data_IF_379212743032
#
_entry.id   IF_379212743032
#
_cell.length_a   1.000
_cell.length_b   1.000
_cell.length_c   1.000
_cell.angle_alpha   90.00
_cell.angle_beta   90.00
_cell.angle_gamma   90.00
#
_symmetry.space_group_name_H-M   'P 1'
#
loop_
_entity.id
_entity.type
_entity.pdbx_description
1 polymer ?
#
# COMPACT_ATOMS: atom_id res chain seq x y z
N UNK A 1 -5.80 4.71 1.95
CA UNK A 1 -6.24 6.05 2.02
C UNK A 1 -5.67 6.88 0.93
N UNK A 2 -3.98 7.67 0.79
CA UNK A 2 -3.73 8.51 -0.05
C UNK A 2 -3.44 7.08 -1.55
N UNK A 3 -2.80 5.95 -1.43
CA UNK A 3 -2.78 5.50 -2.93
C UNK A 3 -4.23 5.11 -3.05
N UNK A 4 -5.18 4.55 -2.07
CA UNK A 4 -6.18 4.66 -2.83
C UNK A 4 -7.20 5.77 -3.69
N UNK A 5 -6.76 7.29 -2.50
CA UNK A 5 -7.09 8.35 -3.48
C UNK A 5 -6.48 8.37 -4.77
N UNK A 6 -5.56 8.21 -4.97
CA UNK A 6 -4.41 8.32 -6.16
C UNK A 6 -4.96 7.36 -7.06
N UNK A 7 -5.11 5.97 -6.84
CA UNK A 7 -5.86 5.19 -7.73
C UNK A 7 -6.63 5.70 -8.22
N UNK A 8 -7.74 5.97 -7.29
CA UNK A 8 -9.18 7.01 -7.90
C UNK A 8 -9.20 7.70 -8.17
N UNK A 9 -8.05 9.05 -7.93
CA UNK A 9 -7.76 10.23 -8.93
C UNK A 9 -7.48 9.63 -10.54
N UNK A 10 -6.21 8.62 -10.31
CA UNK A 10 -5.78 8.17 -11.85
C UNK A 10 -7.14 7.33 -12.73
N UNK A 11 -8.13 6.91 -11.99
CA UNK A 11 -9.11 5.99 -12.37
C UNK A 11 -10.27 6.67 -12.62
N UNK A 12 -10.28 8.16 -12.00
CA UNK A 12 -11.28 9.06 -12.62
C UNK A 12 -10.48 9.75 -14.05
N UNK A 13 -9.44 10.27 -13.93
CA UNK A 13 -8.99 10.46 -15.50
C UNK A 13 -9.19 9.70 -16.11
N UNK A 14 -8.63 8.14 -15.68
CA UNK A 14 -8.77 7.05 -17.09
C UNK A 14 -10.29 7.44 -17.57
N UNK A 15 -11.44 7.47 -16.67
CA UNK A 15 -12.55 7.44 -16.79
C UNK A 15 -13.11 8.24 -17.31
N UNK A 16 -12.49 9.77 -17.16
CA UNK A 16 -12.85 11.29 -18.14
C UNK A 16 -12.12 10.92 -19.14
N UNK A 17 -10.94 10.05 -19.42
CA UNK A 17 -10.36 9.84 -20.73
C UNK A 17 -11.46 9.21 -21.49
N UNK A 18 -11.72 7.95 -21.10
CA UNK A 18 -12.78 7.19 -21.35
C UNK A 18 -14.29 7.98 -21.52
N UNK A 19 -14.40 8.56 -20.82
CA UNK A 19 -15.27 9.40 -21.43
C UNK A 19 -15.84 10.67 -22.66
N UNK A 20 -14.80 11.14 -22.54
CA UNK A 20 -14.09 12.36 -23.35
C UNK A 20 -14.08 11.23 -24.76
N UNK A 21 -13.11 10.06 -24.65
CA UNK A 21 -13.42 8.76 -25.57
C UNK A 21 -14.83 8.52 -26.14
N UNK A 22 -15.46 8.48 -25.18
CA UNK A 22 -16.99 7.84 -25.52
C UNK A 22 -17.69 8.87 -26.08
N UNK A 23 -17.86 10.81 -25.65
CA UNK A 23 -18.76 11.35 -26.15
C UNK A 23 -17.57 11.72 -27.95
N UNK A 24 -16.26 11.97 -27.54
CA UNK A 24 -15.88 12.00 -28.72
C UNK A 24 -16.55 10.62 -29.81
N UNK A 25 -16.04 9.52 -29.48
CA UNK A 25 -16.68 8.76 -30.75
C UNK A 25 -18.01 8.75 -30.89
N UNK A 26 -18.79 10.05 -30.52
CA UNK A 26 -19.96 10.23 -31.72
C UNK A 26 -19.58 10.60 -32.49
N UNK A 27 -18.52 11.67 -32.62
CA UNK A 27 -17.91 12.39 -33.78
C UNK A 27 -16.77 11.57 -34.70
N UNK A 28 -16.15 11.04 -33.35
CA UNK A 28 -15.18 9.84 -34.46
C UNK A 28 -15.64 8.44 -34.81
N UNK A 29 -16.88 8.01 -34.09
CA UNK A 29 -17.47 7.18 -35.30
C UNK A 29 -18.11 7.73 -36.14
N UNK A 30 -18.27 8.87 -36.16
CA UNK A 30 -19.17 9.45 -37.59
C UNK A 30 -17.88 9.74 -38.48
N UNK A 31 -16.35 10.20 -38.05
CA UNK A 31 -15.22 10.10 -39.19
C UNK A 31 -15.29 9.07 -39.50
N UNK A 32 -14.98 7.77 -38.39
CA UNK A 32 -14.38 6.72 -38.66
C UNK A 32 -15.51 5.71 -39.48
N UNK A 33 -17.06 5.71 -39.30
CA UNK A 33 -18.03 5.27 -40.15
C UNK A 33 -17.65 6.26 -41.59
N UNK A 34 -17.50 7.39 -41.54
CA UNK A 34 -16.96 8.24 -42.95
C UNK A 34 -15.78 7.99 -43.49
N UNK A 35 -15.20 7.09 -43.03
CA UNK A 35 -13.06 6.87 -43.42
C UNK A 35 -14.03 5.14 -44.15
N UNK A 36 -14.12 4.54 -42.98
CA UNK A 36 -14.03 3.79 -43.31
C UNK A 36 -15.07 3.05 -44.54
N UNK A 37 -16.23 3.72 -44.59
CA UNK A 37 -17.53 3.71 -45.59
C UNK A 37 -16.99 4.27 -47.14
N UNK A 38 -16.05 5.02 -46.60
CA UNK A 38 -15.28 5.89 -48.08
C UNK A 38 -14.00 6.00 -47.84
N UNK A 39 -13.10 5.79 -47.26
CA UNK A 39 -11.77 5.42 -47.35
C UNK A 39 -11.87 4.42 -48.32
N UNK A 40 -11.83 3.10 -47.78
CA UNK A 40 -11.96 2.44 -48.94
C UNK A 40 -11.68 2.45 -50.82
N UNK A 41 -12.99 3.03 -50.68
CA UNK A 41 -13.49 3.87 -51.84
C UNK A 41 -12.61 4.97 -52.39
N UNK A 42 -12.74 5.71 -51.45
CA UNK A 42 -11.26 6.62 -52.08
C UNK A 42 -10.52 6.20 -52.16
N UNK A 43 -9.24 5.41 -51.36
CA UNK A 43 -8.00 4.64 -51.61
C UNK A 43 -7.64 4.08 -52.56
N UNK A 44 -8.81 3.36 -53.31
CA UNK A 44 -8.93 2.32 -54.02
C UNK A 44 -9.46 3.25 -55.40
N UNK A 45 -10.11 4.40 -55.10
CA UNK A 45 -10.74 5.43 -56.65
C UNK A 45 -9.16 6.38 -56.74
N UNK A 46 -8.46 6.50 -55.83
CA UNK A 46 -6.81 7.34 -55.39
C UNK A 46 -5.79 6.68 -56.38
N UNK A 47 -5.87 4.85 -56.32
CA UNK A 47 -5.45 3.58 -56.61
C UNK A 47 -5.82 3.61 -58.15
N UNK A 48 -6.73 3.75 -58.35
CA UNK A 48 -7.47 3.23 -59.66
C UNK A 48 -6.97 5.04 -60.55
N UNK A 49 -7.63 6.16 -60.35
CA UNK A 49 -6.94 7.09 -61.08
C UNK A 49 -5.01 7.26 -61.07
N UNK A 50 -4.91 6.76 -60.55
CA UNK A 50 -3.16 6.87 -60.12
C UNK A 50 -2.59 5.55 -61.28
N UNK A 51 -3.66 4.49 -61.60
CA UNK A 51 -3.20 3.41 -62.05
C UNK A 51 -3.22 3.82 -63.59
N UNK A 52 -5.07 4.42 -63.67
CA UNK A 52 -5.13 4.48 -64.95
C UNK A 52 -4.47 5.59 -65.43
N UNK A 53 -3.80 6.33 -65.05
CA UNK A 53 -2.82 7.46 -65.56
C UNK A 53 -1.58 7.25 -65.65
N UNK A 54 -0.96 6.47 -64.58
CA UNK A 54 0.50 5.50 -64.88
C UNK A 54 0.35 4.59 -66.13
N UNK A 55 -0.61 3.72 -66.56
CA UNK A 55 -1.22 3.37 -68.00
C UNK A 55 -0.63 4.17 -68.80
N UNK A 56 -1.92 5.70 -68.76
CA UNK A 56 -1.59 6.66 -69.84
C UNK A 56 -0.32 7.12 -70.10
N UNK A 57 0.40 6.83 -69.18
CA UNK A 57 1.66 7.38 -69.37
C UNK A 57 2.94 6.34 -69.81
N UNK A 58 2.48 5.36 -69.58
CA UNK A 58 3.30 3.87 -70.27
C UNK A 58 2.94 3.62 -71.53
N UNK A 59 1.83 4.11 -72.15
CA UNK A 59 0.98 4.14 -73.32
C UNK A 59 1.74 5.30 -73.86
N UNK A 60 1.53 6.54 -73.53
CA UNK A 60 2.54 7.61 -73.85
C UNK A 60 3.89 7.38 -74.29
N UNK A 61 4.50 6.97 -73.60
CA UNK A 61 5.91 6.93 -73.47
C UNK A 61 6.21 5.66 -74.24
N UNK A 62 5.48 4.50 -74.08
CA UNK A 62 5.70 3.61 -75.79
C UNK A 62 5.45 3.85 -76.73
N UNK A 63 4.15 4.72 -76.70
CA UNK A 63 3.75 5.42 -78.59
C UNK A 63 4.84 6.54 -78.86
N UNK A 64 5.65 7.19 -77.86
CA UNK A 64 6.25 8.45 -78.68
C UNK A 64 7.70 7.05 -78.63
N UNK A 65 7.93 6.05 -77.90
CA UNK A 65 9.02 5.24 -79.20
C UNK A 65 8.88 4.45 -80.34
N UNK A 66 7.68 3.95 -80.49
CA UNK A 66 6.98 3.55 -81.75
C UNK A 66 6.75 4.95 -82.86
N UNK A 67 6.85 6.23 -82.68
CA UNK A 67 6.73 7.21 -83.03
C UNK A 67 8.02 7.63 -83.95
N UNK A 68 8.98 7.63 -83.01
CA UNK A 68 10.41 7.30 -83.61
C UNK A 68 11.05 6.45 -85.04
N UNK A 69 9.83 5.97 -85.11
CA UNK A 69 10.02 4.76 -85.77
C UNK A 69 9.24 4.53 -86.92
N UNK A 70 8.40 5.21 -87.03
CA UNK A 70 7.33 4.95 -87.75
C UNK A 70 7.54 6.21 -88.59
N UNK A 71 7.00 5.83 -90.33
CA UNK A 71 6.97 6.29 -91.55
C UNK A 71 4.70 7.02 -91.52
N UNK A 72 4.74 8.03 -91.98
CA UNK A 72 3.72 8.80 -92.26
C UNK A 72 2.73 8.51 -93.52
N UNK A 73 1.84 8.21 -93.07
CA UNK A 73 0.87 8.42 -94.82
C UNK A 73 -0.57 9.40 -93.81
N UNK A 74 -1.08 10.38 -94.57
CA UNK A 74 -1.83 11.91 -94.73
C UNK A 74 -3.28 11.62 -94.08
N UNK A 75 -3.71 12.23 -92.65
CA UNK A 75 -4.59 11.90 -92.31
C UNK A 75 -5.14 12.81 -91.37
N UNK A 76 -5.82 13.77 -91.06
CA UNK A 76 -5.80 14.89 -89.98
C UNK A 76 -7.07 14.26 -88.87
N UNK A 77 -6.90 14.77 -87.87
CA UNK A 77 -8.02 14.87 -86.98
C UNK A 77 -7.62 14.29 -85.36
N UNK A 78 -7.55 14.45 -84.34
CA UNK A 78 -7.87 14.60 -83.03
C UNK A 78 -7.74 15.25 -82.13
N UNK A 79 -8.61 15.59 -81.28
CA UNK A 79 -9.02 16.73 -80.01
C UNK A 79 -8.44 15.66 -78.54
N UNK A 80 -6.73 15.49 -78.43
CA UNK A 80 -6.66 15.09 -77.41
C UNK A 80 -6.05 15.68 -76.19
N UNK A 81 -6.44 17.09 -76.31
CA UNK A 81 -5.62 18.05 -75.47
C UNK A 81 -6.39 19.69 -74.57
N UNK A 82 -7.06 18.97 -74.01
CA UNK A 82 -7.78 19.68 -72.96
C UNK A 82 -8.61 18.99 -71.42
N UNK A 83 -7.99 17.55 -71.33
CA UNK A 83 -8.39 16.96 -70.06
C UNK A 83 -7.28 17.21 -68.76
N UNK A 84 -6.00 17.60 -69.44
CA UNK A 84 -4.70 17.70 -68.53
C UNK A 84 -5.07 19.26 -67.84
N UNK A 85 -5.37 19.89 -68.27
CA UNK A 85 -5.83 21.68 -67.66
C UNK A 85 -6.57 20.82 -66.00
N UNK A 86 -8.07 20.46 -66.65
CA UNK A 86 -8.98 20.09 -65.30
C UNK A 86 -8.63 19.20 -64.21
N UNK A 87 -7.42 18.85 -64.54
CA UNK A 87 -6.48 17.62 -63.63
C UNK A 87 -5.32 18.63 -63.08
N UNK A 88 -4.87 19.26 -63.51
CA UNK A 88 -4.17 20.29 -63.27
C UNK A 88 -4.42 21.38 -61.81
N UNK A 89 -6.22 21.67 -61.98
CA UNK A 89 -6.63 22.36 -61.36
C UNK A 89 -7.15 21.94 -60.21
N UNK A 90 -8.25 20.57 -60.13
CA UNK A 90 -7.85 19.56 -59.03
C UNK A 90 -6.64 19.41 -57.76
N UNK A 91 -5.83 18.94 -58.99
CA UNK A 91 -4.33 18.76 -58.22
C UNK A 91 -3.71 20.35 -57.35
N UNK A 92 -4.27 21.24 -57.88
CA UNK A 92 -3.48 22.22 -57.22
C UNK A 92 -4.50 23.01 -56.22
N UNK A 93 -5.86 22.87 -56.15
CA UNK A 93 -6.80 22.48 -55.08
C UNK A 93 -6.57 21.51 -53.81
N UNK A 94 -6.07 20.77 -54.38
CA UNK A 94 -5.67 19.21 -53.44
C UNK A 94 -4.48 19.75 -52.76
N UNK A 95 -3.34 20.36 -53.48
CA UNK A 95 -1.87 20.95 -52.91
C UNK A 95 -2.52 22.32 -51.85
N UNK A 96 -3.07 22.89 -51.86
CA UNK A 96 -3.41 23.96 -51.36
C UNK A 96 -4.10 23.60 -50.24
N UNK A 97 -5.30 22.73 -50.23
CA UNK A 97 -5.78 22.25 -48.81
C UNK A 97 -4.79 21.86 -48.42
N UNK A 98 -4.43 20.18 -48.67
CA UNK A 98 -2.92 19.56 -48.33
C UNK A 98 -1.86 20.38 -47.42
N UNK A 99 -1.76 21.36 -48.05
CA UNK A 99 -0.81 22.30 -47.44
C UNK A 99 -0.83 22.85 -46.22
N UNK A 100 -2.11 23.86 -46.45
CA UNK A 100 -3.06 24.60 -45.51
C UNK A 100 -3.18 23.53 -44.45
N UNK A 101 -3.47 22.37 -44.53
CA UNK A 101 -3.71 21.46 -43.37
C UNK A 101 -2.53 20.75 -42.70
N UNK A 102 -1.77 20.59 -43.41
CA UNK A 102 -0.28 20.01 -42.99
C UNK A 102 0.50 21.41 -42.63
N UNK A 103 0.47 22.44 -42.87
CA UNK A 103 1.39 23.44 -42.04
C UNK A 103 0.87 23.87 -41.05
N UNK A 104 -0.80 24.88 -41.37
CA UNK A 104 -1.23 25.11 -40.19
C UNK A 104 -2.16 24.31 -39.67
N UNK A 105 -2.33 23.07 -39.18
CA UNK A 105 -2.82 22.26 -38.10
C UNK A 105 -1.87 21.32 -37.65
N UNK A 106 -0.76 20.36 -38.38
CA UNK A 106 -0.52 19.42 -38.03
C UNK A 106 1.03 19.57 -37.51
N UNK A 107 1.56 20.33 -37.86
CA UNK A 107 2.93 20.71 -37.62
C UNK A 107 2.85 21.71 -35.98
N UNK A 108 2.06 22.20 -36.31
CA UNK A 108 1.65 23.26 -34.69
C UNK A 108 0.91 21.92 -33.44
N UNK A 109 0.21 21.31 -34.17
CA UNK A 109 0.07 20.27 -32.86
C UNK A 109 1.02 19.14 -32.70
N UNK A 110 1.92 18.68 -33.55
CA UNK A 110 2.71 18.07 -33.36
C UNK A 110 4.00 18.61 -32.10
N UNK A 111 3.93 19.86 -32.43
CA UNK A 111 5.09 20.54 -31.41
C UNK A 111 4.40 21.88 -31.79
N UNK A 112 3.59 21.54 -30.25
CA UNK A 112 3.42 23.39 -29.99
C UNK A 112 3.80 24.32 -29.45
N UNK A 113 5.44 23.91 -28.61
CA UNK A 113 6.18 25.09 -28.30
C UNK A 113 7.17 25.45 -29.30
N UNK A 114 7.72 24.85 -30.58
CA UNK A 114 8.32 25.27 -30.89
C UNK A 114 7.80 25.89 -32.26
N UNK A 115 6.09 25.93 -32.28
CA UNK A 115 5.72 26.53 -33.77
C UNK A 115 4.77 27.58 -33.54
N UNK A 116 5.52 29.07 -34.24
CA UNK A 116 4.89 30.22 -34.56
C UNK A 116 3.26 29.91 -34.80
N UNK A 117 3.40 29.33 -35.44
CA UNK A 117 1.53 29.18 -35.62
C UNK A 117 0.26 28.56 -34.20
N UNK A 118 1.05 27.92 -33.64
CA UNK A 118 0.67 27.37 -32.01
C UNK A 118 0.68 28.51 -31.47
N UNK A 119 1.69 28.76 -31.59
CA UNK A 119 1.97 30.04 -30.11
C UNK A 119 1.20 31.48 -30.20
N UNK A 120 0.08 31.72 -31.05
CA UNK A 120 -0.52 32.85 -31.83
C UNK A 120 -1.62 32.21 -31.13
N UNK A 121 -2.16 31.45 -30.70
CA UNK A 121 -3.01 30.59 -30.38
C UNK A 121 -3.12 30.89 -28.74
N UNK A 122 -1.71 30.14 -28.72
CA UNK A 122 -1.11 30.08 -27.03
C UNK A 122 -1.55 31.44 -26.21
N UNK A 123 -0.77 31.88 -26.96
CA UNK A 123 -0.61 33.45 -26.80
C UNK A 123 -2.07 34.40 -26.24
N UNK A 124 -3.01 33.93 -26.81
CA UNK A 124 -4.41 34.63 -26.33
C UNK A 124 -5.61 33.67 -25.60
N UNK A 125 -5.00 32.77 -24.93
CA UNK A 125 -5.50 31.95 -23.96
C UNK A 125 -4.82 31.90 -22.64
N UNK A 126 -4.76 32.75 -21.51
CA UNK A 126 -4.34 32.52 -20.21
C UNK A 126 -4.97 31.69 -19.35
N UNK A 127 -4.78 29.91 -18.96
CA UNK A 127 -5.43 29.60 -18.63
C UNK A 127 -5.26 30.03 -16.83
N UNK A 128 -4.83 30.83 -16.71
CA UNK A 128 -4.67 31.62 -15.21
C UNK A 128 -6.03 32.04 -14.90
N UNK A 129 -6.39 32.75 -16.17
CA UNK A 129 -7.85 33.28 -16.13
C UNK A 129 -9.44 32.79 -16.20
N UNK A 130 -9.11 31.02 -16.65
CA UNK A 130 -9.53 30.29 -16.90
C UNK A 130 -10.14 29.43 -15.23
N UNK A 131 -9.09 29.19 -14.48
CA UNK A 131 -8.97 28.38 -13.14
C UNK A 131 -9.00 29.65 -12.70
N UNK A 132 -8.68 30.64 -12.35
CA UNK A 132 -8.62 31.95 -10.87
C UNK A 132 -10.48 32.13 -10.75
N UNK A 133 -11.96 31.29 -12.39
CA UNK A 133 -12.72 31.47 -11.81
C UNK A 133 -13.22 30.48 -11.06
N UNK A 134 -12.89 29.21 -11.66
CA UNK A 134 -13.49 28.09 -10.46
C UNK A 134 -12.20 27.84 -8.68
N UNK A 135 -11.49 29.24 -8.81
CA UNK A 135 -10.36 28.57 -7.80
C UNK A 135 -11.14 29.86 -6.65
N UNK A 136 -11.83 30.58 -7.39
CA UNK A 136 -12.42 31.68 -6.21
C UNK A 136 -13.22 30.93 -5.07
N UNK A 137 -13.66 29.86 -4.69
CA UNK A 137 -14.27 29.03 -3.72
C UNK A 137 -13.20 28.92 -3.11
N UNK A 138 -12.02 28.86 -3.23
CA UNK A 138 -11.03 28.60 -2.42
C UNK A 138 -9.81 29.46 -2.18
N UNK A 139 -10.02 30.77 -1.90
CA UNK A 139 -9.60 31.63 -1.48
C UNK A 139 -8.67 31.34 -0.27
N UNK A 140 -7.78 31.70 -0.07
CA UNK A 140 -6.85 31.53 1.24
C UNK A 140 -6.43 33.38 1.63
N UNK A 141 -6.48 34.07 2.60
CA UNK A 141 -5.90 35.13 2.56
C UNK A 141 -4.39 35.08 2.04
N UNK A 142 -3.63 34.14 1.53
CA UNK A 142 -2.45 34.32 0.95
C UNK A 142 -2.59 34.32 -1.03
N UNK A 143 -3.85 34.18 -1.21
CA UNK A 143 -3.88 34.69 -2.47
C UNK A 143 -3.73 36.32 -3.00
N UNK A 144 -3.56 37.01 -1.97
CA UNK A 144 -3.79 38.54 -2.27
C UNK A 144 -2.49 38.87 -1.82
N UNK A 145 -1.47 38.21 -2.01
CA UNK A 145 0.31 38.74 -1.74
C UNK A 145 0.84 38.40 -2.81
N UNK A 146 0.30 37.23 -3.89
CA UNK A 146 0.68 36.65 -5.02
C UNK A 146 0.56 38.01 -5.89
N UNK A 147 1.36 38.33 -6.85
CA UNK A 147 1.90 39.46 -7.62
C UNK A 147 0.88 38.97 -9.40
N UNK A 148 1.51 39.57 -10.26
CA UNK A 148 1.54 39.20 -11.54
C UNK A 148 1.49 37.80 -11.97
N UNK A 149 0.93 36.59 -11.93
CA UNK A 149 1.49 35.31 -12.01
C UNK A 149 1.94 35.22 -13.86
N UNK A 150 3.17 34.19 -13.68
CA UNK A 150 3.25 34.36 -15.14
C UNK A 150 2.07 33.60 -15.95
N UNK A 151 2.47 34.15 -17.30
CA UNK A 151 1.02 33.41 -18.41
C UNK A 151 1.33 31.84 -18.05
N UNK A 152 -0.04 31.66 -18.27
CA UNK A 152 -0.01 29.58 -18.22
C UNK A 152 -1.11 29.31 -19.39
N UNK A 153 0.33 28.58 -20.33
CA UNK A 153 -0.58 28.12 -21.47
C UNK A 153 -0.68 26.79 -21.69
N UNK A 154 -1.55 26.60 -22.54
CA UNK A 154 -1.84 25.26 -22.97
C UNK A 154 -0.55 24.66 -23.60
N UNK A 155 0.31 25.21 -24.43
CA UNK A 155 1.74 24.15 -24.71
C UNK A 155 2.55 23.47 -23.42
N UNK A 156 2.12 24.61 -22.64
CA UNK A 156 2.91 24.11 -20.97
C UNK A 156 2.72 22.82 -20.47
N UNK A 157 1.09 23.09 -20.67
CA UNK A 157 0.42 21.82 -20.05
C UNK A 157 0.65 20.40 -20.53
N UNK A 158 0.40 20.69 -21.95
CA UNK A 158 0.70 19.47 -23.28
C UNK A 158 2.38 18.87 -22.70
N UNK A 159 3.02 19.80 -23.41
CA UNK A 159 4.44 19.54 -23.48
C UNK A 159 4.69 18.39 -21.37
N UNK A 160 4.05 19.25 -20.49
CA UNK A 160 3.94 18.81 -19.15
C UNK A 160 3.42 17.10 -18.72
N UNK A 161 2.40 17.07 -19.61
CA UNK A 161 1.79 16.23 -19.81
C UNK A 161 2.74 15.15 -20.39
N UNK A 162 3.22 15.22 -21.57
CA UNK A 162 4.67 14.38 -22.22
C UNK A 162 5.19 14.35 -21.40
N UNK A 163 5.65 14.91 -20.84
CA UNK A 163 6.45 14.14 -19.26
C UNK A 163 5.87 12.76 -18.21
N UNK A 164 4.80 13.13 -18.57
CA UNK A 164 4.21 12.52 -17.37
C UNK A 164 4.19 12.75 -15.89
N UNK A 165 4.69 14.68 -15.47
CA UNK A 165 4.36 15.28 -14.65
C UNK A 165 2.86 15.17 -13.79
N UNK A 166 2.85 15.22 -12.48
CA UNK A 166 1.45 15.33 -11.81
C UNK A 166 0.31 16.33 -11.95
N UNK A 167 -0.40 16.19 -11.53
CA UNK A 167 -1.23 17.91 -11.49
C UNK A 167 -0.56 18.87 -10.76
N UNK A 168 0.01 18.58 -10.12
CA UNK A 168 0.20 19.71 -8.47
C UNK A 168 1.28 20.47 -9.50
N UNK A 169 2.03 19.88 -10.28
CA UNK A 169 3.08 20.61 -11.19
C UNK A 169 2.60 20.94 -12.56
N UNK A 170 1.91 20.27 -12.97
CA UNK A 170 0.99 20.76 -14.54
C UNK A 170 0.25 22.16 -14.07
N UNK A 171 -0.67 21.94 -13.16
CA UNK A 171 -1.42 23.14 -12.93
C UNK A 171 -0.62 24.37 -12.38
N UNK A 172 0.87 24.06 -11.65
CA UNK A 172 1.26 25.06 -10.65
C UNK A 172 0.31 24.93 -9.66
N UNK A 173 0.01 24.27 -9.14
CA UNK A 173 -0.79 24.71 -7.64
C UNK A 173 0.04 25.50 -6.23
N UNK A 174 1.08 25.21 -6.33
CA UNK A 174 2.06 25.64 -5.58
C UNK A 174 2.00 27.19 -5.20
N UNK A 175 1.24 27.88 -6.70
CA UNK A 175 0.97 29.35 -6.29
C UNK A 175 -0.13 29.64 -5.69
N UNK A 176 -1.47 28.28 -5.61
CA UNK A 176 -2.14 28.64 -4.59
C UNK A 176 -2.13 27.82 -2.99
N UNK A 177 -1.55 26.81 -3.16
CA UNK A 177 -1.23 26.09 -2.56
C UNK A 177 -0.15 25.42 -1.69
N UNK A 178 0.67 25.84 -0.94
CA UNK A 178 2.24 25.07 -0.62
C UNK A 178 1.48 23.98 0.13
N UNK A 179 2.86 23.16 -0.34
CA UNK A 179 2.87 21.82 0.08
C UNK A 179 3.92 22.25 1.77
N UNK A 180 4.39 23.37 1.52
CA UNK A 180 4.93 23.80 3.00
C UNK A 180 3.99 23.88 4.25
N UNK A 181 2.60 24.43 3.82
CA UNK A 181 1.29 24.39 4.59
C UNK A 181 0.95 23.05 5.40
N UNK A 182 0.78 22.34 4.39
CA UNK A 182 0.85 21.34 5.65
C UNK A 182 1.97 20.36 6.09
N UNK A 183 3.03 20.96 5.96
CA UNK A 183 4.59 20.72 7.00
C UNK A 183 4.27 20.98 8.16
N UNK A 184 3.97 22.80 8.43
CA UNK A 184 4.32 23.56 9.21
C UNK A 184 2.45 24.11 10.13
N UNK A 185 1.78 22.98 9.82
CA UNK A 185 0.51 23.05 9.72
C UNK A 185 0.44 23.75 11.37
N UNK A 186 -0.87 24.61 11.56
CA UNK A 186 -1.22 24.86 12.97
C UNK A 186 -1.83 23.65 13.60
N UNK A 187 -2.66 22.95 13.31
CA UNK A 187 -2.86 21.97 14.03
C UNK A 187 -1.98 20.80 14.72
N UNK A 188 -0.63 20.45 13.87
CA UNK A 188 0.72 19.98 15.26
C UNK A 188 1.09 20.66 15.04
N UNK A 189 1.59 22.04 15.10
CA UNK A 189 1.69 22.58 16.22
C UNK A 189 1.22 23.22 17.31
N UNK A 190 -0.53 23.09 17.36
CA UNK A 190 -0.87 22.75 18.34
C UNK A 190 -1.09 21.43 19.25
N UNK A 191 -1.02 20.10 18.55
CA UNK A 191 -1.20 18.74 18.74
C UNK A 191 0.61 19.19 19.64
N UNK A 192 1.46 19.30 19.08
CA UNK A 192 2.77 19.22 19.79
C UNK A 192 2.78 20.17 20.68
N UNK A 193 2.72 21.20 21.26
CA UNK A 193 1.96 22.32 22.20
C UNK A 193 1.56 21.34 23.18
N UNK A 194 0.01 21.04 22.98
CA UNK A 194 -0.32 20.11 23.86
C UNK A 194 -0.10 18.87 24.84
N UNK A 195 1.15 18.22 24.17
CA UNK A 195 2.07 17.33 24.42
C UNK A 195 2.68 17.78 25.64
N UNK A 196 3.37 18.78 24.67
CA UNK A 196 4.93 19.57 25.96
C UNK A 196 3.78 20.00 27.23
N UNK A 197 2.52 20.66 26.99
CA UNK A 197 2.15 20.95 27.97
C UNK A 197 1.68 19.58 29.17
N UNK A 198 1.36 18.48 28.46
CA UNK A 198 0.82 17.84 29.23
C UNK A 198 2.11 16.95 29.76
N UNK A 199 3.47 16.75 29.42
CA UNK A 199 4.83 16.61 29.65
C UNK A 199 5.52 17.28 30.82
N UNK A 200 4.86 18.60 31.07
CA UNK A 200 5.46 19.32 31.93
C UNK A 200 4.48 19.66 33.02
N UNK A 201 3.53 19.66 32.85
CA UNK A 201 2.09 19.39 33.94
C UNK A 201 2.00 18.30 34.39
N UNK A 202 2.59 17.38 33.92
CA UNK A 202 2.70 15.83 34.66
C UNK A 202 3.71 15.57 36.13
N UNK A 203 2.78 16.15 37.08
CA UNK A 203 4.12 15.68 38.24
C UNK A 203 3.82 14.11 38.99
N UNK A 204 4.32 13.07 38.79
CA UNK A 204 4.74 11.96 39.04
C UNK A 204 4.76 11.88 40.45
N UNK A 205 4.38 12.19 41.90
CA UNK A 205 4.94 12.58 42.99
C UNK A 205 4.65 10.90 43.46
N UNK A 206 6.39 10.29 43.83
CA UNK A 206 6.60 9.13 43.90
C UNK A 206 5.99 8.79 45.55
N UNK A 207 5.05 8.55 45.84
CA UNK A 207 4.35 8.39 47.12
C UNK A 207 4.24 6.45 47.13
N UNK A 208 4.84 6.06 46.74
CA UNK A 208 4.52 4.25 45.96
C UNK A 208 5.53 3.91 46.94
N UNK A 209 5.02 3.12 47.81
CA UNK A 209 5.94 2.10 48.71
C UNK A 209 5.09 1.11 48.63
N UNK A 210 5.95 -0.03 48.03
CA UNK A 210 6.10 -1.23 47.78
C UNK A 210 6.16 -2.26 49.09
N UNK A 211 7.01 -1.53 50.03
CA UNK A 211 7.40 -2.52 50.91
C UNK A 211 7.20 -1.28 52.24
N UNK A 212 6.26 -1.32 52.95
CA UNK A 212 6.17 -0.91 54.30
C UNK A 212 6.99 -1.44 55.26
N UNK A 213 7.39 -0.59 56.43
CA UNK A 213 8.46 -1.02 57.43
C UNK A 213 8.35 -1.51 58.12
N UNK A 214 6.08 -2.24 58.42
CA UNK A 214 6.30 -3.06 59.20
C UNK A 214 6.39 -4.36 58.88
N UNK A 215 6.02 -4.55 57.30
CA UNK A 215 6.21 -5.73 56.76
C UNK A 215 7.49 -6.36 56.47
N UNK A 216 8.24 -5.43 55.82
CA UNK A 216 9.97 -5.30 56.25
C UNK A 216 10.41 -6.47 57.57
N UNK A 217 9.85 -5.67 58.53
CA UNK A 217 9.83 -6.18 59.80
C UNK A 217 9.22 -7.68 60.06
N UNK A 218 8.50 -7.92 59.95
CA UNK A 218 7.86 -9.14 59.45
C UNK A 218 8.69 -10.27 58.66
N UNK A 219 8.95 -9.62 57.75
CA UNK A 219 10.26 -10.44 56.92
C UNK A 219 11.07 -10.70 57.27
N UNK A 220 12.02 -9.87 57.48
CA UNK A 220 12.84 -9.96 58.73
C UNK A 220 12.94 -10.56 60.00
N UNK A 221 12.03 -10.67 60.62
CA UNK A 221 11.21 -12.09 61.58
C UNK A 221 11.11 -13.01 61.39
N UNK A 222 10.33 -13.07 60.30
CA UNK A 222 10.14 -14.52 59.35
C UNK A 222 11.78 -15.31 58.97
N UNK A 223 12.24 -14.27 58.91
CA UNK A 223 13.93 -14.95 58.40
C UNK A 223 14.51 -15.38 59.42
N UNK A 224 14.67 -14.80 60.53
CA UNK A 224 15.01 -14.90 61.79
C UNK A 224 14.66 -16.01 62.71
N UNK A 225 13.27 -16.76 62.19
CA UNK A 225 12.12 -17.92 62.85
C UNK A 225 12.90 -19.19 62.76
N UNK A 226 12.66 -19.96 63.65
CA UNK A 226 13.36 -21.82 63.29
C UNK A 226 12.77 -22.29 62.19
N UNK A 227 11.90 -22.09 61.63
CA UNK A 227 11.41 -22.28 60.31
C UNK A 227 12.66 -22.22 58.70
N UNK A 228 13.72 -21.39 59.11
CA UNK A 228 15.06 -21.54 58.72
C UNK A 228 15.54 -23.02 59.06
N UNK A 229 15.70 -23.63 60.04
CA UNK A 229 16.29 -24.99 60.14
C UNK A 229 15.19 -26.06 60.16
N UNK A 230 13.90 -25.77 59.61
CA UNK A 230 13.30 -26.69 59.07
C UNK A 230 13.73 -27.98 58.15
N UNK A 231 13.75 -29.26 58.76
CA UNK A 231 14.81 -30.71 57.93
C UNK A 231 13.38 -31.32 58.41
N UNK A 232 12.91 -31.78 57.09
CA UNK A 232 11.81 -32.50 56.81
C UNK A 232 12.12 -33.95 57.02
N UNK A 233 13.59 -34.17 56.31
CA UNK A 233 14.04 -35.64 56.81
C UNK A 233 14.16 -36.10 58.23
N UNK A 234 14.16 -35.20 59.24
CA UNK A 234 14.23 -35.49 60.52
C UNK A 234 12.63 -35.95 60.93
N UNK A 235 11.48 -35.81 60.43
CA UNK A 235 10.26 -36.02 60.49
C UNK A 235 10.16 -37.18 59.73
N UNK A 236 10.76 -37.52 58.80
CA UNK A 236 10.71 -38.80 58.12
C UNK A 236 11.11 -40.04 59.01
N UNK A 237 12.58 -39.23 59.62
CA UNK A 237 13.09 -40.64 60.80
C UNK A 237 12.41 -40.78 61.53
N UNK A 238 11.77 -39.91 62.11
CA UNK A 238 11.37 -40.23 63.52
C UNK A 238 9.67 -40.84 64.02
N UNK A 239 9.08 -40.27 62.45
CA UNK A 239 7.92 -40.48 62.42
C UNK A 239 7.52 -41.77 61.76
N UNK A 240 7.41 -42.68 62.38
CA UNK A 240 7.05 -44.37 62.59
C UNK A 240 5.53 -44.43 62.04
N UNK A 241 5.18 -44.81 60.67
CA UNK A 241 4.11 -45.04 60.59
C UNK A 241 3.38 -46.80 60.82
N UNK A 242 4.31 -47.65 61.02
CA UNK A 242 4.14 -49.22 61.74
C UNK A 242 4.01 -48.52 62.66
N UNK A 243 3.18 -48.53 63.86
CA UNK A 243 2.68 -48.17 64.81
C UNK A 243 3.28 -49.48 66.17
N UNK A 244 2.83 -50.91 65.66
CA UNK A 244 2.94 -52.31 66.35
C UNK A 244 3.90 -53.16 65.63
N UNK A 245 4.78 -53.65 66.17
CA UNK A 245 5.64 -54.81 65.47
C UNK A 245 5.42 -55.73 64.69
N UNK A 246 3.98 -55.77 65.15
CA UNK A 246 2.98 -57.15 64.59
C UNK A 246 1.83 -56.71 64.31
N UNK A 247 1.31 -57.26 63.06
CA UNK A 247 -0.34 -56.87 62.94
C UNK A 247 -0.87 -57.38 63.87
N UNK A 248 -1.62 -56.61 64.74
CA UNK A 248 -2.74 -56.55 66.00
C UNK A 248 -4.39 -57.89 65.14
N UNK A 249 -4.25 -57.24 64.26
CA UNK A 249 -5.13 -57.97 63.56
C UNK A 249 -5.00 -59.46 63.21
N UNK A 250 -3.70 -60.02 62.53
CA UNK A 250 -3.34 -61.02 62.58
C UNK A 250 -3.23 -61.87 63.83
N UNK A 251 -2.32 -61.22 65.03
CA UNK A 251 -2.91 -61.71 66.21
C UNK A 251 -4.06 -62.16 66.93
N UNK A 252 -4.92 -61.56 66.63
CA UNK A 252 -6.39 -61.50 67.14
C UNK A 252 -6.39 -62.78 66.60
N UNK A 253 -6.68 -62.81 65.17
CA UNK A 253 -6.99 -64.25 64.19
C UNK A 253 -6.68 -65.31 64.52
N UNK A 254 -5.69 -65.42 65.09
CA UNK A 254 -5.06 -66.50 65.14
C UNK A 254 -4.98 -66.90 66.81
N UNK A 255 -5.83 -65.75 67.68
CA UNK A 255 -6.44 -66.03 68.80
C UNK A 255 -7.72 -67.09 68.92
N UNK A 256 -8.30 -66.22 68.25
CA UNK A 256 -9.92 -66.81 67.48
C UNK A 256 -9.30 -68.28 67.44
N UNK A 257 -8.56 -68.77 66.33
CA UNK A 257 -8.51 -69.96 65.34
C UNK A 257 -7.89 -71.02 66.81
N UNK A 258 -6.78 -70.33 67.63
CA UNK A 258 -6.96 -71.54 68.46
C UNK A 258 -8.03 -71.67 69.50
N UNK A 259 -8.94 -70.70 69.86
CA UNK A 259 -9.76 -71.02 70.65
C UNK A 259 -10.51 -71.88 69.80
N UNK A 260 -10.91 -71.69 68.69
CA UNK A 260 -11.37 -72.63 68.05
C UNK A 260 -11.03 -74.03 67.43
N UNK A 261 -9.95 -74.47 67.58
CA UNK A 261 -9.25 -75.32 67.38
C UNK A 261 -9.04 -76.47 68.86
N UNK A 262 -9.44 -75.77 70.15
CA UNK A 262 -9.50 -76.69 71.51
C UNK A 262 -10.78 -77.12 71.64
N UNK A 263 -10.34 -78.67 71.37
CA UNK A 263 -11.51 -79.75 71.70
C UNK A 263 -11.69 -80.33 73.20
N UNK A 264 -12.73 -80.56 73.53
CA UNK A 264 -13.31 -80.55 74.41
C UNK A 264 -14.39 -79.58 75.54
N UNK A 265 -15.22 -79.02 75.40
CA UNK A 265 -16.22 -78.35 75.46
C UNK A 265 -16.45 -77.51 76.93
N UNK A 266 -16.32 -78.54 77.77
CA UNK A 266 -16.41 -78.02 78.95
C UNK A 266 -15.26 -78.05 79.48
N UNK A 267 -13.95 -78.46 79.33
CA UNK A 267 -12.77 -78.68 79.85
C UNK A 267 -11.96 -77.25 79.82
N UNK A 268 -11.97 -76.66 78.62
CA UNK A 268 -11.53 -75.40 78.15
C UNK A 268 -12.38 -74.28 78.09
N UNK A 269 -13.41 -74.43 78.29
CA UNK A 269 -14.35 -73.28 78.35
C UNK A 269 -14.55 -72.02 78.34
N UNK A 270 -13.28 -71.28 80.04
CA UNK A 270 -12.42 -70.42 80.49
C UNK A 270 -11.62 -70.35 79.49
N UNK A 271 -10.40 -71.02 79.06
CA UNK A 271 -9.22 -70.49 78.10
C UNK A 271 -10.11 -70.24 76.65
N UNK A 272 -11.14 -70.39 76.16
CA UNK A 272 -11.82 -70.07 74.87
C UNK A 272 -12.52 -68.94 75.05
N UNK A 273 -12.84 -68.57 76.37
CA UNK A 273 -13.80 -67.70 76.45
C UNK A 273 -12.36 -66.38 76.65
N UNK A 274 -11.36 -66.64 77.33
CA UNK A 274 -10.30 -65.39 78.00
C UNK A 274 -9.13 -65.51 76.08
N UNK A 275 -9.34 -66.50 75.39
CA UNK A 275 -9.07 -66.35 74.15
C UNK A 275 -9.54 -64.70 72.99
N UNK A 276 -10.73 -65.18 72.91
CA UNK A 276 -11.74 -64.48 72.22
C UNK A 276 -11.86 -63.47 72.81
N UNK A 277 -11.65 -62.68 74.18
CA UNK A 277 -11.58 -61.63 74.95
C UNK A 277 -10.58 -61.08 74.39
N UNK A 278 -9.12 -61.46 74.64
CA UNK A 278 -8.06 -60.86 74.03
C UNK A 278 -8.07 -60.75 72.24
N UNK A 279 -8.75 -61.61 71.75
CA UNK A 279 -8.75 -61.45 70.18
C UNK A 279 -9.72 -60.06 70.16
N UNK A 280 -10.74 -59.80 70.93
CA UNK A 280 -11.29 -58.39 71.01
C UNK A 280 -11.07 -57.20 71.24
N UNK A 281 -10.04 -57.19 72.68
CA UNK A 281 -8.99 -56.45 72.85
C UNK A 281 -8.17 -55.98 71.57
N UNK A 282 -7.52 -56.45 71.32
CA UNK A 282 -6.47 -56.43 70.27
C UNK A 282 -7.37 -55.68 68.67
N UNK A 283 -8.52 -56.57 68.29
CA UNK A 283 -9.16 -55.51 67.55
C UNK A 283 -9.80 -54.13 67.93
N UNK A 284 -10.12 -54.49 68.81
CA UNK A 284 -10.22 -53.02 70.10
C UNK A 284 -9.10 -51.65 69.79
N UNK A 285 -7.97 -51.94 69.99
CA UNK A 285 -6.66 -51.84 69.81
C UNK A 285 -6.24 -51.19 68.65
N UNK A 286 -6.47 -52.15 67.74
CA UNK A 286 -6.81 -51.70 66.40
C UNK A 286 -6.94 -50.92 65.42
N UNK A 287 -8.71 -50.97 65.81
CA UNK A 287 -9.18 -49.72 64.93
C UNK A 287 -8.85 -48.84 66.16
N UNK A 288 -9.21 -48.44 67.58
CA UNK A 288 -9.40 -47.22 68.28
C UNK A 288 -7.66 -46.68 68.39
N UNK A 289 -6.58 -47.15 68.45
CA UNK A 289 -5.44 -46.84 68.64
C UNK A 289 -4.84 -46.95 67.48
N UNK A 290 -4.33 -47.99 66.71
CA UNK A 290 -3.32 -48.38 65.65
C UNK A 290 -3.64 -47.42 64.52
N UNK A 291 -5.21 -47.36 64.13
CA UNK A 291 -5.52 -47.00 62.93
C UNK A 291 -5.34 -45.09 63.28
N UNK A 292 -5.96 -44.63 64.09
CA UNK A 292 -5.96 -43.27 64.07
C UNK A 292 -4.12 -42.99 64.31
N UNK A 293 -3.60 -43.54 65.20
CA UNK A 293 -2.23 -43.03 65.47
C UNK A 293 -1.51 -43.42 63.87
N UNK A 294 -1.47 -44.27 62.97
CA UNK A 294 -1.15 -44.30 61.55
C UNK A 294 -1.71 -43.51 60.79
N UNK A 295 -3.00 -42.98 61.25
CA UNK A 295 -3.30 -41.75 59.94
C UNK A 295 -2.84 -40.56 60.39
N UNK A 296 -2.80 -40.10 61.66
CA UNK A 296 -2.04 -39.21 62.33
C UNK A 296 -0.18 -38.93 61.67
N UNK A 297 0.33 -39.82 62.10
CA UNK A 297 1.22 -39.90 61.34
C UNK A 297 1.82 -39.65 59.90
N UNK A 298 0.95 -40.69 59.21
CA UNK A 298 0.72 -39.96 57.67
C UNK A 298 0.55 -38.49 57.97
N UNK A 299 -0.59 -38.04 58.26
CA UNK A 299 -0.72 -36.71 57.99
C UNK A 299 0.42 -35.95 58.64
N UNK A 300 1.07 -36.24 60.12
CA UNK A 300 2.50 -35.09 59.96
C UNK A 300 3.10 -35.30 58.90
N UNK A 301 3.97 -36.58 58.19
CA UNK A 301 4.53 -36.66 57.35
C UNK A 301 4.30 -35.87 55.95
N UNK A 302 3.05 -35.74 55.42
CA UNK A 302 2.38 -34.86 54.41
C UNK A 302 2.57 -33.50 54.04
N UNK A 303 2.28 -32.62 55.85
CA UNK A 303 2.54 -31.22 56.27
C UNK A 303 3.65 -31.18 56.59
N UNK A 304 4.81 -32.00 56.77
CA UNK A 304 6.08 -32.07 56.71
C UNK A 304 6.33 -31.69 55.43
N UNK A 305 6.35 -32.06 54.53
CA UNK A 305 6.78 -32.45 53.02
C UNK A 305 6.22 -31.44 52.30
N UNK A 306 4.72 -31.11 52.55
CA UNK A 306 4.20 -29.92 52.19
C UNK A 306 5.08 -28.29 52.45
N UNK A 307 5.44 -28.28 53.71
CA UNK A 307 6.10 -26.99 54.42
C UNK A 307 7.63 -26.86 54.18
N UNK A 308 8.49 -28.42 53.58
CA UNK A 308 9.49 -27.78 52.76
C UNK A 308 9.70 -27.79 51.48
N UNK A 309 8.55 -28.10 51.12
CA UNK A 309 8.18 -27.33 49.47
C UNK A 309 7.96 -26.46 49.65
N UNK A 310 7.63 -25.24 50.48
CA UNK A 310 6.77 -23.98 50.44
C UNK A 310 8.06 -23.18 50.87
N UNK A 311 8.89 -23.78 51.61
CA UNK A 311 10.16 -23.12 51.74
C UNK A 311 11.63 -23.03 51.52
N UNK A 312 11.07 -24.12 50.19
CA UNK A 312 12.38 -24.54 49.25
C UNK A 312 11.86 -23.81 47.64
N UNK A 313 11.91 -22.69 47.69
CA UNK A 313 11.48 -22.07 46.64
C UNK A 313 13.14 -22.37 45.48
N UNK A 314 12.82 -23.08 44.22
CA UNK A 314 13.58 -23.46 43.12
C UNK A 314 15.08 -24.33 43.69
N UNK A 315 14.81 -24.78 44.66
CA UNK A 315 15.70 -25.59 45.24
C UNK A 315 16.93 -24.95 46.16
N UNK A 316 16.55 -23.93 46.48
CA UNK A 316 17.20 -22.90 47.48
C UNK A 316 16.38 -23.33 48.87
N UNK A 317 17.64 -23.22 50.14
CA UNK A 317 16.71 -23.01 51.42
C UNK A 317 16.25 -21.43 51.72
N UNK A 318 14.96 -21.64 52.34
CA UNK A 318 14.06 -20.38 52.62
C UNK A 318 14.99 -19.25 52.93
N UNK A 319 15.74 -19.15 54.04
CA UNK A 319 16.67 -18.03 54.14
C UNK A 319 17.41 -17.20 53.05
N UNK A 320 17.53 -18.21 51.98
CA UNK A 320 18.67 -17.53 51.21
C UNK A 320 17.79 -16.69 50.28
N UNK A 321 16.11 -17.59 49.96
CA UNK A 321 15.60 -16.93 48.91
C UNK A 321 14.72 -15.54 49.85
N UNK A 322 14.45 -15.28 51.01
CA UNK A 322 13.80 -14.45 51.61
C UNK A 322 14.81 -12.74 51.81
N UNK A 323 16.63 -13.36 51.88
CA UNK A 323 17.28 -12.19 51.93
C UNK A 323 17.21 -11.46 50.22
N UNK A 324 17.31 -12.52 49.28
CA UNK A 324 16.77 -12.01 47.52
C UNK A 324 15.84 -11.09 47.51
N UNK A 325 14.53 -11.58 48.18
CA UNK A 325 13.43 -10.83 48.06
C UNK A 325 13.41 -9.78 48.61
N UNK A 326 13.79 -9.84 50.18
CA UNK A 326 13.58 -8.29 50.68
C UNK A 326 15.04 -7.63 49.72
N UNK A 327 15.71 -7.72 49.18
CA UNK A 327 16.81 -7.12 48.78
C UNK A 327 16.43 -6.09 47.22
N UNK A 328 15.46 -7.43 46.42
CA UNK A 328 15.37 -6.82 45.46
C UNK A 328 13.54 -5.83 45.69
N UNK A 329 12.51 -6.27 46.76
CA UNK A 329 11.92 -5.16 47.00
C UNK A 329 12.83 -3.90 47.42
N UNK A 330 13.50 -3.37 48.18
CA UNK A 330 14.28 -2.76 48.54
C UNK A 330 15.13 -1.69 47.18
N UNK A 331 15.40 -2.94 46.40
CA UNK A 331 15.91 -2.03 45.10
C UNK A 331 14.85 -1.38 44.13
N UNK A 332 13.83 -2.01 44.15
CA UNK A 332 12.52 -1.64 43.35
C UNK A 332 11.63 -0.30 44.27
N UNK A 333 12.36 -0.12 45.16
CA UNK A 333 11.88 0.95 46.25
C UNK A 333 12.63 2.09 46.21
N UNK A 334 13.96 1.70 46.17
CA UNK A 334 15.12 2.99 45.53
C UNK A 334 14.84 3.64 44.78
N UNK A 335 14.42 2.51 43.15
CA UNK A 335 14.36 3.15 42.32
C UNK A 335 12.82 3.67 42.14
N UNK A 336 12.00 3.36 42.46
CA UNK A 336 10.78 4.39 42.51
C UNK A 336 11.01 5.75 43.06
N UNK A 337 11.28 5.60 43.99
CA UNK A 337 11.51 7.20 45.12
C UNK A 337 12.57 8.07 44.64
N UNK A 338 13.88 7.37 43.81
CA UNK A 338 14.77 7.99 43.25
C UNK A 338 14.54 8.45 42.13
N UNK A 339 14.44 7.54 40.67
CA UNK A 339 14.23 7.69 39.80
C UNK A 339 12.68 7.49 39.16
N UNK A 340 12.02 6.50 39.68
CA UNK A 340 10.66 6.95 39.48
C UNK A 340 10.18 8.20 38.65
N UNK A 341 10.01 9.26 39.21
CA UNK A 341 9.74 10.50 38.51
C UNK A 341 10.47 10.82 36.86
N UNK A 342 11.74 10.56 37.18
CA UNK A 342 12.30 10.97 35.93
C UNK A 342 12.66 10.18 35.22
N UNK A 343 12.31 9.00 35.49
CA UNK A 343 11.64 7.56 34.37
C UNK A 343 10.19 7.71 33.98
N UNK A 344 9.16 7.81 34.45
CA UNK A 344 8.37 8.15 34.27
C UNK A 344 8.29 9.78 32.99
N UNK A 345 8.87 10.94 33.13
CA UNK A 345 9.08 11.61 32.50
C UNK A 345 9.79 11.83 31.12
N UNK A 346 10.89 10.98 31.19
CA UNK A 346 11.74 10.39 30.33
C UNK A 346 11.01 9.71 29.01
N UNK A 347 10.75 8.60 29.44
CA UNK A 347 9.22 7.57 29.13
C UNK A 347 7.96 8.82 27.96
N UNK A 348 7.89 9.55 28.78
CA UNK A 348 7.12 10.38 28.43
C UNK A 348 7.24 10.99 27.01
N UNK A 349 8.47 11.62 27.31
CA UNK A 349 9.32 12.53 26.48
C UNK A 349 9.50 11.50 24.82
N UNK A 350 10.15 10.37 25.06
CA UNK A 350 10.33 9.84 24.39
C UNK A 350 9.06 8.78 23.41
N UNK A 351 7.99 8.71 24.40
CA UNK A 351 6.99 8.49 23.73
C UNK A 351 6.06 10.06 22.51
N UNK A 352 6.38 11.05 23.14
CA UNK A 352 5.81 12.29 22.66
C UNK A 352 7.01 12.19 21.14
N UNK A 353 7.77 12.30 21.57
CA UNK A 353 9.05 12.33 19.98
C UNK A 353 8.56 11.03 18.95
N UNK A 354 8.50 10.04 19.65
CA UNK A 354 7.65 8.79 18.63
C UNK A 354 6.42 9.26 17.85
N UNK A 355 5.81 9.55 18.82
CA UNK A 355 4.36 10.04 18.18
C UNK A 355 4.65 11.40 17.18
N UNK A 356 5.27 12.22 17.38
CA UNK A 356 5.60 13.65 16.47
C UNK A 356 6.22 13.13 15.36
N UNK A 357 7.27 11.99 15.59
CA UNK A 357 8.04 11.76 14.31
C UNK A 357 7.25 10.75 13.04
N UNK A 358 6.24 10.15 13.96
CA UNK A 358 4.94 9.33 13.20
C UNK A 358 4.04 10.29 12.26
N UNK A 359 3.59 11.95 12.40
CA UNK A 359 3.24 12.33 11.76
C UNK A 359 4.25 13.10 10.82
N UNK A 360 5.24 13.50 11.34
CA UNK A 360 6.27 14.22 10.44
C UNK A 360 6.62 13.50 9.38
N UNK A 361 6.71 11.64 9.23
CA UNK A 361 6.91 10.79 8.78
C UNK A 361 5.74 10.67 7.64
N UNK A 362 4.52 10.61 8.33
CA UNK A 362 3.12 10.42 7.31
C UNK A 362 3.16 11.88 6.00
N UNK A 363 3.41 12.93 7.21
CA UNK A 363 3.18 14.45 6.58
C UNK A 363 4.26 14.20 5.28
N UNK A 364 5.26 13.90 5.45
CA UNK A 364 6.22 14.05 4.72
C UNK A 364 6.18 12.67 3.39
N UNK A 365 5.09 11.84 3.35
CA UNK A 365 4.84 10.90 2.56
C UNK A 365 3.41 11.60 1.82
N UNK A 366 2.71 12.40 2.85
CA UNK A 366 1.37 13.03 1.46
C UNK A 366 2.29 14.19 0.73
N UNK A 367 3.33 14.88 1.08
CA UNK A 367 4.26 15.67 0.43
C UNK A 367 4.69 15.09 -0.83
N UNK A 368 5.46 14.30 -0.52
CA UNK A 368 5.90 13.71 -1.79
C UNK A 368 5.31 12.49 -2.56
N UNK A 369 3.84 11.87 -1.94
CA UNK A 369 3.26 11.47 -3.17
C UNK A 369 1.87 12.41 -3.92
N UNK A 370 1.67 13.80 -3.57
CA UNK A 370 1.33 15.07 -4.22
C UNK A 370 1.86 15.19 -5.06
N UNK A 371 3.66 15.39 -4.94
CA UNK A 371 4.27 16.21 -5.62
C UNK A 371 4.91 14.74 -7.06
N UNK A 372 5.07 13.70 -6.58
CA UNK A 372 5.74 12.40 -7.24
C UNK A 372 4.91 11.66 -7.81
N UNK A 373 3.72 11.23 -7.31
CA UNK A 373 2.85 10.31 -7.63
C UNK A 373 1.26 10.77 -7.94
N UNK A 374 0.52 11.68 -7.20
CA UNK A 374 -0.72 11.69 -7.37
C UNK A 374 -1.19 12.41 -9.07
N UNK A 375 -2.30 11.75 -9.77
CA UNK A 375 -2.81 12.57 -10.78
C UNK A 375 -1.48 12.98 -11.83
N UNK A 376 -1.16 11.71 -12.29
CA UNK A 376 0.04 11.93 -13.37
C UNK A 376 -0.76 11.84 -14.53
N UNK A 377 -0.39 12.86 -15.56
CA UNK A 377 -1.22 13.33 -16.97
C UNK A 377 -0.86 12.90 -18.21
N UNK A 378 0.04 11.82 -18.09
CA UNK A 378 0.71 11.22 -19.23
C UNK A 378 -0.99 9.92 -20.14
N UNK A 379 -1.09 9.74 -19.15
CA UNK A 379 -2.76 9.46 -20.25
C UNK A 379 -3.59 10.34 -20.83
N UNK A 380 -3.52 11.43 -20.31
CA UNK A 380 -4.44 12.43 -21.25
C UNK A 380 -3.36 12.56 -22.57
N UNK A 381 -1.79 13.14 -22.25
CA UNK A 381 -0.54 12.92 -23.24
C UNK A 381 -1.04 11.99 -24.26
N UNK A 382 -1.32 11.40 -23.85
CA UNK A 382 -1.48 9.80 -25.05
C UNK A 382 -2.75 9.82 -25.96
N UNK A 383 -3.73 10.05 -25.03
CA UNK A 383 -5.11 10.80 -25.68
C UNK A 383 -4.88 11.74 -26.74
N UNK A 384 -4.66 13.12 -26.71
CA UNK A 384 -3.96 13.78 -27.34
C UNK A 384 -2.85 13.44 -28.45
N UNK A 385 -2.12 12.78 -28.16
CA UNK A 385 -0.87 11.98 -29.47
C UNK A 385 -1.81 10.97 -30.21
N UNK A 386 -2.65 10.41 -29.07
CA UNK A 386 -3.49 9.46 -30.08
C UNK A 386 -4.56 10.61 -31.90
N UNK A 387 -5.24 11.32 -31.16
CA UNK A 387 -6.05 12.44 -31.84
C UNK A 387 -5.00 12.90 -33.05
N UNK A 388 -3.97 13.49 -32.10
CA UNK A 388 -3.10 14.37 -33.69
C UNK A 388 -2.62 13.35 -34.73
N UNK A 389 -1.90 11.31 -34.00
CA UNK A 389 -1.99 10.73 -35.03
C UNK A 389 -3.33 10.61 -36.17
N UNK A 390 -4.42 10.48 -35.50
CA UNK A 390 -5.29 10.17 -36.29
C UNK A 390 -5.69 11.58 -37.48
N UNK A 391 -5.79 12.24 -36.90
CA UNK A 391 -6.07 13.61 -37.66
C UNK A 391 -4.68 13.69 -38.86
N UNK A 392 -3.61 13.91 -38.58
CA UNK A 392 -2.73 14.20 -39.60
C UNK A 392 -1.91 13.14 -39.73
N UNK A 393 -1.67 11.81 -39.83
CA UNK A 393 -1.18 10.44 -40.30
C UNK A 393 -2.14 9.72 -41.11
N UNK A 394 -3.32 9.77 -40.33
CA UNK A 394 -4.21 8.67 -41.32
C UNK A 394 -5.18 10.29 -42.30
N UNK A 395 -5.36 11.04 -42.19
CA UNK A 395 -6.09 12.38 -43.01
C UNK A 395 -5.50 12.87 -43.77
N UNK A 396 -4.47 13.89 -43.46
CA UNK A 396 -3.83 14.54 -43.83
C UNK A 396 -2.59 14.01 -44.33
N UNK A 397 -1.70 13.47 -44.22
CA UNK A 397 -0.92 12.67 -44.68
C UNK A 397 -1.04 12.02 -46.46
N UNK A 398 -2.34 11.14 -46.24
CA UNK A 398 -2.70 10.78 -47.38
C UNK A 398 -3.35 11.41 -48.32
N UNK A 399 -4.08 12.49 -48.35
CA UNK A 399 -4.21 14.00 -49.00
C UNK A 399 -3.33 14.39 -49.95
N UNK A 400 -2.30 14.72 -48.95
CA UNK A 400 -0.73 15.09 -49.44
C UNK A 400 0.24 14.32 -50.67
N UNK A 401 -0.03 12.84 -50.26
CA UNK A 401 0.92 11.65 -50.96
C UNK A 401 -0.07 11.61 -52.23
N UNK A 402 -1.41 12.33 -51.98
CA UNK A 402 -2.46 11.95 -53.67
C UNK A 402 -1.80 13.18 -54.59
N UNK A 403 -1.77 14.29 -54.05
CA UNK A 403 -1.45 15.73 -54.94
C UNK A 403 -0.14 15.66 -54.83
N UNK A 404 0.81 14.97 -54.26
CA UNK A 404 2.49 14.77 -54.88
C UNK A 404 2.61 13.75 -55.90
N UNK A 405 2.11 12.84 -56.03
CA UNK A 405 2.17 11.52 -57.18
C UNK A 405 0.76 12.54 -58.17
N UNK A 406 -0.01 13.24 -58.20
CA UNK A 406 -0.70 13.44 -59.20
C UNK A 406 -0.04 14.61 -59.69
N UNK A 407 0.94 15.48 -59.05
CA UNK A 407 1.65 16.57 -59.86
C UNK A 407 3.45 15.87 -60.44
N UNK A 408 3.70 14.80 -59.49
CA UNK A 408 4.66 14.21 -60.61
C UNK A 408 4.46 13.47 -62.10
N UNK A 409 2.98 13.07 -61.98
CA UNK A 409 2.50 12.62 -63.43
C UNK A 409 2.19 13.78 -64.69
N UNK A 410 2.05 14.78 -64.28
CA UNK A 410 2.13 16.22 -65.18
C UNK A 410 2.95 16.71 -64.80
N UNK A 411 4.21 16.52 -63.80
CA UNK A 411 5.83 17.06 -64.50
C UNK A 411 5.98 16.38 -65.80
N UNK A 412 5.63 15.18 -65.79
CA UNK A 412 6.51 13.95 -66.71
C UNK A 412 5.42 14.53 -68.12
N UNK A 413 3.46 14.62 -67.95
CA UNK A 413 3.03 14.80 -68.68
C UNK A 413 3.54 16.11 -70.40
N UNK A 414 3.90 17.20 -69.05
CA UNK A 414 4.42 18.16 -69.98
C UNK A 414 5.41 18.16 -70.70
N UNK A 415 6.48 17.83 -70.84
CA UNK A 415 7.37 17.17 -72.16
C UNK A 415 7.22 16.26 -72.95
N UNK A 416 5.99 15.23 -72.50
CA UNK A 416 5.96 14.38 -73.14
C UNK A 416 4.64 14.82 -74.23
N UNK A 417 3.93 15.76 -73.55
CA UNK A 417 3.05 16.48 -75.01
C UNK A 417 3.81 17.51 -75.54
N UNK A 418 4.98 18.18 -75.04
CA UNK A 418 5.53 19.11 -76.56
C UNK A 418 5.93 17.96 -77.58
N UNK A 419 6.78 16.85 -76.86
CA UNK A 419 7.25 16.54 -77.83
C UNK A 419 6.29 16.03 -78.82
N UNK A 420 5.27 14.86 -78.09
CA UNK A 420 4.15 14.68 -79.04
C UNK A 420 3.30 15.64 -80.22
N UNK A 421 3.27 16.86 -79.70
CA UNK A 421 2.96 18.36 -80.72
C UNK A 421 4.21 18.55 -81.81
N UNK A 422 5.34 18.57 -81.32
CA UNK A 422 6.29 18.25 -82.30
C UNK A 422 6.59 17.53 -83.09
N UNK A 423 6.28 16.06 -82.59
CA UNK A 423 6.14 15.28 -83.48
C UNK A 423 4.83 15.22 -84.47
N UNK A 424 4.13 15.65 -84.39
CA UNK A 424 2.80 15.71 -84.69
C UNK A 424 2.58 16.85 -85.80
N UNK A 425 2.92 17.70 -84.96
CA UNK A 425 3.33 19.04 -86.53
C UNK A 425 4.17 17.88 -87.49
#
# INVERSE_FOLDING_TARGET
MINEVSSNLTEVFAKQSVDIDKNSKGYADYGERYINQYGSYRFLFGILVSSVLLTILIFLTCALFCGICGKRPDGYGDDCCNKGSALAVVALVHFLLGLVLHRGICVPLKNPESDDVFSYVDNIIDLNNVFKNNIQSYKTEKSNVIGELPPFRISDVITACKQNKTVYEVLRIENFFSLSDIKDSKEKKRLEAQLDDYVNNLSFTSSIQILQPEDKKKLENLQKSDLVNFDNDKFKDNVNTQITSQSLTELSTKLREAAKNLKGEQQYSEIKITLRNSALHLDTYQHNLVEPMTKQARELLDLSTKLDNILRKDGKPFNENMDIIIKELEQAQTFISERGSTFVKDTLIELKNHLIGQIDNYIKFIVDSIQNDVGKCGPIANVYQSGVTAVCNKFVDPLNGFWAGTAWCVILFLPTIIICVKLSS
#
